data_IF_479091801753
#
_entry.id   IF_479091801753
#
_cell.length_a   1.000
_cell.length_b   1.000
_cell.length_c   1.000
_cell.angle_alpha   90.00
_cell.angle_beta   90.00
_cell.angle_gamma   90.00
#
_symmetry.space_group_name_H-M   'P 1'
#
loop_
_entity.id
_entity.type
_entity.pdbx_description
1 polymer ?
#
# COMPACT_ATOMS: atom_id res chain seq x y z
N UNK A 1 5.56 3.70 -18.33
CA UNK A 1 6.25 4.85 -19.12
C UNK A 1 6.92 5.37 -17.85
N UNK A 2 6.31 6.75 -17.20
CA UNK A 2 7.05 7.50 -16.76
C UNK A 2 7.32 6.93 -15.54
N UNK A 3 6.70 5.72 -15.22
CA UNK A 3 7.21 4.98 -13.73
C UNK A 3 8.82 4.42 -13.88
N UNK A 4 8.76 3.38 -14.68
CA UNK A 4 9.69 2.90 -15.64
C UNK A 4 11.07 3.34 -15.50
N UNK A 5 10.86 4.52 -16.92
CA UNK A 5 11.98 5.89 -16.51
C UNK A 5 12.23 6.73 -15.31
N UNK A 6 11.63 6.62 -14.42
CA UNK A 6 11.79 7.14 -13.20
C UNK A 6 12.64 6.31 -12.30
N UNK A 7 12.35 4.41 -12.66
CA UNK A 7 13.43 3.46 -11.70
C UNK A 7 14.38 3.29 -12.30
N UNK A 8 14.40 3.77 -13.63
CA UNK A 8 16.15 3.47 -14.60
C UNK A 8 17.06 4.44 -14.37
N UNK A 9 15.91 5.55 -13.72
CA UNK A 9 16.75 6.96 -13.43
C UNK A 9 17.51 6.79 -12.07
N UNK A 10 17.23 6.26 -11.20
CA UNK A 10 17.09 5.84 -9.64
C UNK A 10 17.92 4.62 -9.36
N UNK A 11 18.79 4.19 -10.31
CA UNK A 11 20.01 2.35 -10.91
C UNK A 11 19.07 1.78 -9.18
N UNK A 12 17.88 1.58 -9.86
CA UNK A 12 16.99 0.47 -9.39
C UNK A 12 16.84 0.88 -7.42
N UNK A 13 16.82 1.77 -7.23
CA UNK A 13 16.78 2.01 -5.83
C UNK A 13 15.14 2.42 -5.51
N UNK A 14 14.22 1.98 -4.69
CA UNK A 14 12.87 2.77 -4.44
C UNK A 14 12.92 2.80 -2.83
N UNK A 15 13.05 3.51 -2.63
CA UNK A 15 12.91 3.82 -0.98
C UNK A 15 11.22 3.92 -0.44
N UNK A 16 10.44 4.20 -0.85
CA UNK A 16 9.05 3.95 -1.04
C UNK A 16 7.92 3.73 -1.63
N UNK A 17 6.90 3.09 -1.77
CA UNK A 17 6.00 3.22 -2.90
C UNK A 17 4.88 3.64 -2.14
N UNK A 18 4.00 4.99 -2.27
CA UNK A 18 2.50 5.12 -1.60
C UNK A 18 1.51 4.67 -2.34
N UNK A 19 0.38 3.93 -1.80
CA UNK A 19 -0.55 3.16 -2.80
C UNK A 19 -1.93 3.69 -2.13
N UNK A 20 -2.34 5.14 -2.23
CA UNK A 20 -3.29 6.30 -1.73
C UNK A 20 -4.79 6.02 -2.76
N UNK A 21 -4.43 4.87 -4.02
CA UNK A 21 -5.86 5.19 -4.78
C UNK A 21 -7.27 4.80 -4.71
N UNK A 22 -7.96 5.56 -5.28
CA UNK A 22 -8.98 5.44 -5.44
C UNK A 22 -9.88 3.57 -5.62
N UNK A 23 -10.49 3.17 -5.13
CA UNK A 23 -10.47 1.30 -4.99
C UNK A 23 -11.41 1.34 -6.57
N UNK A 24 -12.37 2.50 -6.79
CA UNK A 24 -13.42 2.30 -8.06
C UNK A 24 -12.67 2.65 -8.89
N UNK A 25 -11.41 3.03 -9.41
CA UNK A 25 -10.27 2.86 -10.43
C UNK A 25 -10.20 1.39 -10.85
N UNK A 26 -10.80 0.81 -12.54
CA UNK A 26 -10.26 -0.47 -12.71
C UNK A 26 -8.92 -0.82 -13.08
N UNK A 27 -8.76 -1.99 -13.17
CA UNK A 27 -7.11 -2.92 -13.47
C UNK A 27 -6.43 -1.79 -12.96
N UNK A 28 -6.67 -1.51 -11.11
CA UNK A 28 -5.73 -0.96 -10.72
C UNK A 28 -4.46 -2.63 -10.25
N UNK A 29 -5.23 -3.67 -10.17
CA UNK A 29 -3.89 -4.73 -9.78
C UNK A 29 -2.76 -4.62 -10.69
N UNK A 30 -3.04 -4.43 -11.75
CA UNK A 30 -1.84 -4.61 -12.94
C UNK A 30 -0.74 -3.82 -12.50
N UNK A 31 -1.41 -2.35 -12.70
CA UNK A 31 -0.31 -1.41 -12.00
C UNK A 31 0.43 -1.27 -10.97
N UNK A 32 -0.17 -1.81 -9.72
CA UNK A 32 0.14 -1.94 -8.31
C UNK A 32 1.78 -3.35 -8.40
N UNK A 33 1.20 -4.15 -9.10
CA UNK A 33 1.79 -5.12 -9.33
C UNK A 33 3.49 -4.93 -9.65
N UNK A 34 3.59 -4.15 -11.29
CA UNK A 34 4.13 -3.71 -11.62
C UNK A 34 5.28 -2.19 -11.00
N UNK A 35 4.65 -2.11 -10.19
CA UNK A 35 5.25 -0.66 -9.22
C UNK A 35 5.79 -2.00 -7.84
N UNK A 36 5.00 -2.92 -7.39
CA UNK A 36 6.05 -3.71 -6.46
C UNK A 36 6.93 -4.77 -6.72
N UNK A 37 6.37 -5.17 -8.17
CA UNK A 37 8.16 -5.36 -8.52
C UNK A 37 9.41 -4.70 -8.61
N UNK A 38 9.31 -3.66 -8.18
CA UNK A 38 10.15 -2.63 -7.82
C UNK A 38 10.88 -2.74 -6.38
N UNK A 39 10.41 -3.34 -5.91
CA UNK A 39 10.94 -3.93 -4.46
C UNK A 39 11.15 -2.87 -3.80
N UNK A 40 10.25 -1.80 -2.99
CA UNK A 40 10.16 -0.85 -2.27
C UNK A 40 10.15 -0.89 -0.90
N UNK A 41 11.35 -0.35 -0.30
CA UNK A 41 11.85 -0.67 0.77
C UNK A 41 10.66 -0.49 1.82
N UNK A 42 9.31 0.54 1.92
CA UNK A 42 8.72 0.78 2.30
C UNK A 42 7.09 0.96 1.42
N UNK A 43 5.82 0.55 1.82
CA UNK A 43 4.30 0.80 1.31
C UNK A 43 4.07 1.67 2.02
N UNK A 44 3.43 3.00 1.81
CA UNK A 44 2.55 4.12 2.16
C UNK A 44 1.35 3.56 2.00
N UNK A 45 -0.05 3.51 2.95
CA UNK A 45 -1.42 3.77 3.14
C UNK A 45 -1.71 2.51 2.61
N UNK A 46 -1.19 1.65 1.48
CA UNK A 46 -1.67 0.34 1.45
C UNK A 46 -2.72 0.33 1.39
N UNK A 47 -3.98 0.57 0.94
CA UNK A 47 -5.32 0.34 1.93
C UNK A 47 -6.23 -0.11 0.74
N UNK A 48 -5.68 -0.42 -0.81
CA UNK A 48 -6.16 -1.43 -1.47
C UNK A 48 -5.49 -2.84 -1.41
N UNK A 49 -4.26 -3.20 -0.71
CA UNK A 49 -4.30 -4.34 -0.60
C UNK A 49 -4.63 -5.17 -0.10
N UNK A 50 -5.23 -5.25 0.84
CA UNK A 50 -6.40 -6.08 1.80
C UNK A 50 -7.93 -5.97 1.16
N UNK A 51 -8.52 -4.89 0.60
CA UNK A 51 -9.69 -4.60 0.46
C UNK A 51 -10.53 -6.04 -0.95
N UNK A 52 -11.49 -6.34 -0.54
CA UNK A 52 -11.99 -7.44 -1.56
C UNK A 52 -12.55 -7.23 -2.73
N UNK A 53 -12.35 -5.72 -2.92
CA UNK A 53 -12.29 -5.33 -4.69
C UNK A 53 -11.57 -4.95 -4.99
N UNK A 54 -10.05 -4.53 -4.65
CA UNK A 54 -9.14 -4.24 -5.56
C UNK A 54 -7.87 -5.43 -4.91
N UNK A 55 -7.92 -5.31 -3.79
CA UNK A 55 -6.59 -6.46 -2.79
C UNK A 55 -6.99 -7.96 -3.93
N UNK A 56 -5.78 -8.28 -4.58
CA UNK A 56 -5.99 -9.85 -4.63
C UNK A 56 -4.87 -10.73 -3.72
N UNK A 57 -5.14 -11.71 -2.93
CA UNK A 57 -3.97 -12.69 -2.35
C UNK A 57 -2.84 -12.72 -2.80
N UNK A 58 -2.62 -12.68 -4.51
CA UNK A 58 -1.35 -12.44 -4.91
C UNK A 58 -0.50 -11.47 -4.03
N UNK A 59 -1.03 -9.87 -4.30
CA UNK A 59 -0.32 -9.00 -3.93
C UNK A 59 0.03 -8.93 -2.26
N UNK A 60 -1.02 -9.28 -1.31
CA UNK A 60 -1.05 -9.32 0.05
C UNK A 60 0.04 -10.54 0.14
N UNK A 61 0.62 -11.58 -0.80
CA UNK A 61 1.57 -12.75 -0.46
C UNK A 61 2.45 -12.64 -0.76
N UNK A 62 2.83 -11.31 -1.71
CA UNK A 62 3.90 -10.72 -2.30
C UNK A 62 4.38 -10.10 -1.34
N UNK A 63 3.74 -9.10 -0.45
CA UNK A 63 3.88 -8.16 0.35
C UNK A 63 4.33 -8.96 1.58
N UNK A 64 4.25 -9.92 2.47
CA UNK A 64 4.18 -10.77 3.06
C UNK A 64 5.85 -11.61 3.08
N UNK A 65 5.60 -11.91 1.74
CA UNK A 65 6.59 -13.20 1.57
C UNK A 65 8.41 -12.08 1.38
N UNK A 66 7.88 -11.05 0.79
CA UNK A 66 9.32 -10.04 1.16
C UNK A 66 8.91 -8.98 2.52
N UNK A 67 8.78 -8.95 3.57
CA UNK A 67 8.34 -8.63 4.11
C UNK A 67 8.76 -7.15 4.27
N UNK A 68 7.87 -6.40 3.12
CA UNK A 68 7.80 -4.73 2.89
C UNK A 68 7.11 -4.22 4.11
N UNK A 69 7.94 -3.39 4.49
CA UNK A 69 6.84 -2.28 6.18
C UNK A 69 5.44 -1.47 5.60
N UNK A 70 4.73 -1.60 6.29
CA UNK A 70 4.06 -0.72 5.72
C UNK A 70 3.91 0.34 6.63
N UNK A 71 3.48 1.57 6.23
CA UNK A 71 3.18 2.91 6.86
C UNK A 71 1.60 3.18 7.03
N UNK A 72 1.27 2.82 7.90
CA UNK A 72 -0.67 3.24 8.05
C UNK A 72 -0.50 4.46 8.98
N UNK A 73 -1.57 5.78 8.14
CA UNK A 73 -2.11 6.81 8.99
C UNK A 73 -3.55 6.66 9.26
N UNK A 74 -4.02 5.49 10.91
CA UNK A 74 -5.45 5.71 11.11
C UNK A 74 -6.26 6.97 10.61
N UNK A 75 -6.01 8.03 11.16
CA UNK A 75 -6.92 9.36 10.99
C UNK A 75 -7.34 9.70 9.68
N UNK A 76 -5.88 10.31 9.41
CA UNK A 76 -6.02 10.24 7.88
C UNK A 76 -7.12 9.47 6.99
N UNK A 77 -7.10 7.61 6.96
CA UNK A 77 -7.87 7.05 6.28
C UNK A 77 -9.43 7.02 6.13
N UNK A 78 -9.49 7.31 7.76
CA UNK A 78 -11.25 7.30 7.83
C UNK A 78 -11.39 8.53 7.35
N UNK A 79 -10.91 9.62 7.96
CA UNK A 79 -11.12 11.32 7.01
C UNK A 79 -11.15 11.32 5.57
N UNK A 80 -10.23 10.64 4.90
CA UNK A 80 -10.23 10.69 2.86
C UNK A 80 -11.44 9.81 3.19
N UNK A 81 -12.03 8.47 3.66
CA UNK A 81 -12.95 8.46 3.82
C UNK A 81 -12.46 6.70 3.05
N UNK A 82 -11.27 6.67 2.77
CA UNK A 82 -9.98 5.49 2.32
C UNK A 82 -10.57 4.22 2.90
N UNK A 83 -10.78 3.95 4.68
CA UNK A 83 -11.72 3.19 5.14
C UNK A 83 -12.90 3.65 5.70
N UNK A 84 -13.96 3.00 6.06
CA UNK A 84 -15.01 3.81 6.73
C UNK A 84 -15.01 4.06 7.83
N UNK A 85 -14.34 3.26 8.90
CA UNK A 85 -13.98 3.13 10.37
C UNK A 85 -12.73 2.94 11.15
N UNK A 86 -12.69 3.21 12.16
CA UNK A 86 -10.87 2.69 12.53
C UNK A 86 -11.27 0.86 12.96
N UNK A 87 -12.45 0.17 12.88
CA UNK A 87 -12.46 -1.01 13.70
C UNK A 87 -12.09 -1.88 11.91
N UNK A 88 -12.84 -0.90 11.05
CA UNK A 88 -12.10 -2.12 9.69
C UNK A 88 -11.18 -1.32 8.89
N UNK A 89 -10.32 -0.45 9.40
CA UNK A 89 -9.08 -0.13 9.00
C UNK A 89 -8.41 -1.69 9.08
N UNK A 90 -7.73 -1.80 7.54
CA UNK A 90 -6.71 -2.67 7.28
C UNK A 90 -5.55 -3.24 7.90
N UNK A 91 -5.18 -2.21 9.36
CA UNK A 91 -4.06 -2.37 10.21
C UNK A 91 -4.25 -3.68 10.94
N UNK A 92 -5.39 -4.04 11.22
CA UNK A 92 -5.82 -4.73 12.30
C UNK A 92 -5.60 -6.44 12.32
N UNK A 93 -5.80 -6.50 10.11
CA UNK A 93 -5.24 -7.35 9.71
C UNK A 93 -4.23 -7.81 9.64
N UNK A 94 -3.38 -6.52 8.92
CA UNK A 94 -1.65 -6.52 9.09
C UNK A 94 -1.19 -6.66 10.35
N UNK A 95 -1.72 -6.01 11.50
CA UNK A 95 -1.28 -7.05 12.89
C UNK A 95 -1.39 -7.72 13.04
N UNK A 96 -2.72 -8.47 13.01
CA UNK A 96 -2.75 -10.25 13.45
C UNK A 96 -1.80 -10.88 13.25
N UNK A 97 -1.48 -10.72 12.05
CA UNK A 97 -0.23 -11.21 11.35
C UNK A 97 1.25 -11.32 11.41
N UNK A 98 1.46 -10.77 12.11
CA UNK A 98 2.44 -9.72 12.76
C UNK A 98 3.58 -9.44 11.30
N UNK A 99 2.79 -8.94 10.59
CA UNK A 99 3.55 -8.20 9.49
C UNK A 99 4.11 -6.31 9.85
N UNK A 100 5.28 -6.49 9.43
CA UNK A 100 5.83 -5.18 10.12
C UNK A 100 4.99 -4.05 9.15
N UNK A 101 5.27 -2.68 10.60
CA UNK A 101 4.03 -1.80 10.42
C UNK A 101 4.28 -0.91 11.05
N UNK A 102 4.27 0.31 10.48
CA UNK A 102 4.56 1.96 11.30
C UNK A 102 3.06 2.42 11.56
N UNK A 103 3.02 2.99 12.57
CA UNK A 103 1.67 4.31 12.72
C UNK A 103 2.01 5.42 12.15
N UNK A 104 1.60 6.05 11.34
CA UNK A 104 2.09 7.36 10.87
C UNK A 104 1.01 8.30 11.02
N UNK A 105 1.35 9.64 11.29
CA UNK A 105 0.07 10.65 11.33
C UNK A 105 0.51 11.62 9.78
N UNK A 106 -0.67 11.50 9.23
CA UNK A 106 -0.83 12.38 7.78
C UNK A 106 -1.88 13.50 7.96
N UNK A 107 -1.05 14.90 7.68
CA UNK A 107 -2.10 15.81 7.44
C UNK A 107 -3.28 15.38 5.78
N UNK A 108 -4.37 15.39 6.97
CA UNK A 108 -5.03 15.63 5.38
C UNK A 108 -5.76 16.95 5.45
N UNK A 109 -4.89 17.83 4.27
CA UNK A 109 -5.34 19.07 4.34
C UNK A 109 -6.88 19.24 3.25
#
# INVERSE_FOLDING_TARGET
>A
KLAEEFFLSTEGTVLGLDLSGDPTIPNQKKETQILLDLLPDRIGHGTFLNSGEGGSLDLVDFVRQHRIPLELCLTSNVKSRTVPSYDQHHFGFWYSVAHPSVICVRRSV
#
